data_IF_540248393564
#
_entry.id   IF_540248393564
#
_cell.length_a   1.000
_cell.length_b   1.000
_cell.length_c   1.000
_cell.angle_alpha   90.00
_cell.angle_beta   90.00
_cell.angle_gamma   90.00
#
_symmetry.space_group_name_H-M   'P 1'
#
loop_
_entity.id
_entity.type
_entity.pdbx_description
1 polymer ?
#
# COMPACT_ATOMS: atom_id res chain seq x y z
N UNK A 1 2.00 -21.95 7.55
CA UNK A 1 1.67 -22.08 6.77
C UNK A 1 2.62 -22.42 5.40
N UNK A 2 1.70 -23.40 3.99
CA UNK A 2 3.16 -23.60 3.50
C UNK A 2 2.96 -22.50 2.55
N UNK A 3 3.74 -22.28 2.19
CA UNK A 3 3.82 -21.19 0.53
C UNK A 3 3.51 -21.77 -0.53
N UNK A 4 2.72 -20.67 -1.09
CA UNK A 4 1.87 -21.05 -2.15
C UNK A 4 3.26 -20.94 -3.65
N UNK A 5 2.84 -22.50 -3.83
CA UNK A 5 3.68 -23.15 -4.63
C UNK A 5 3.17 -22.62 -6.37
N UNK A 6 3.96 -21.15 -6.98
CA UNK A 6 4.12 -20.70 -8.04
C UNK A 6 2.67 -19.75 -8.65
N UNK A 7 2.91 -18.88 -9.68
CA UNK A 7 1.37 -18.37 -10.12
C UNK A 7 0.70 -18.63 -10.41
N UNK A 8 -0.75 -19.00 -10.49
CA UNK A 8 -2.00 -18.89 -10.89
C UNK A 8 -2.53 -18.00 -11.87
N UNK A 9 -3.46 -18.83 -13.10
CA UNK A 9 -4.09 -17.85 -14.42
C UNK A 9 -5.16 -18.22 -13.89
N UNK A 10 -6.03 -18.43 -12.62
CA UNK A 10 -7.06 -17.98 -11.87
C UNK A 10 -7.47 -16.94 -11.20
N UNK A 11 -7.96 -15.90 -12.33
CA UNK A 11 -8.07 -14.43 -11.89
C UNK A 11 -9.28 -14.53 -10.77
N UNK A 12 -9.49 -14.02 -9.61
CA UNK A 12 -10.63 -13.72 -9.13
C UNK A 12 -11.88 -13.07 -9.55
N UNK A 13 -12.70 -13.43 -9.07
CA UNK A 13 -14.17 -13.47 -10.09
C UNK A 13 -15.18 -12.45 -9.12
N UNK A 14 -14.64 -12.26 -8.32
CA UNK A 14 -15.90 -11.69 -6.94
C UNK A 14 -14.69 -9.79 -6.80
N UNK A 15 -15.69 -9.02 -6.97
CA UNK A 15 -15.30 -7.64 -6.65
C UNK A 15 -15.59 -7.21 -5.26
N UNK A 16 -14.47 -6.50 -4.73
CA UNK A 16 -14.58 -6.42 -3.23
C UNK A 16 -14.26 -4.87 -2.81
N UNK A 17 -15.00 -4.14 -2.46
CA UNK A 17 -14.85 -2.85 -1.53
C UNK A 17 -14.70 -3.07 0.24
N UNK A 18 -13.52 -2.10 0.64
CA UNK A 18 -12.84 -2.72 1.83
C UNK A 18 -12.60 -1.57 2.26
N UNK A 19 -12.65 -1.66 3.74
CA UNK A 19 -12.17 -0.55 4.68
C UNK A 19 -10.83 -0.96 5.66
N UNK A 20 -9.90 -0.73 5.44
CA UNK A 20 -8.64 -0.79 6.46
C UNK A 20 -8.91 0.32 7.61
N UNK A 21 -8.74 -0.50 8.74
CA UNK A 21 -8.86 0.30 10.29
C UNK A 21 -7.34 0.11 11.07
N UNK A 22 -6.65 0.96 11.17
CA UNK A 22 -5.90 1.26 12.07
C UNK A 22 -5.35 2.26 13.06
N UNK A 23 -4.70 1.94 14.32
CA UNK A 23 -4.49 3.21 15.05
C UNK A 23 -3.14 3.65 14.77
N UNK A 24 -2.67 4.50 15.55
CA UNK A 24 -1.29 4.89 15.53
C UNK A 24 -1.51 5.52 16.69
N UNK A 25 -0.09 5.13 17.63
CA UNK A 25 0.24 5.72 19.20
C UNK A 25 1.69 5.79 19.50
N UNK A 26 1.57 7.11 19.57
CA UNK A 26 2.74 7.88 19.49
C UNK A 26 4.10 7.65 18.62
N UNK A 27 3.18 8.03 17.18
CA UNK A 27 4.13 7.50 15.90
C UNK A 27 3.76 8.67 14.70
N UNK A 28 4.37 8.18 14.00
CA UNK A 28 4.16 8.68 12.38
C UNK A 28 3.61 8.41 11.56
N UNK A 29 2.65 7.76 10.74
CA UNK A 29 2.30 7.00 9.78
C UNK A 29 2.69 7.16 8.58
N UNK A 30 2.79 8.65 8.11
CA UNK A 30 3.31 9.13 6.76
C UNK A 30 3.24 10.59 6.65
N UNK A 31 4.84 10.64 7.23
CA UNK A 31 5.82 11.95 6.86
C UNK A 31 5.50 12.91 6.11
N UNK A 32 5.18 13.86 5.74
CA UNK A 32 5.21 14.70 4.87
C UNK A 32 6.61 15.26 4.30
N UNK A 33 7.80 15.02 3.55
CA UNK A 33 9.54 15.54 3.12
C UNK A 33 9.04 16.66 2.87
N UNK A 34 8.29 17.57 2.36
CA UNK A 34 8.12 18.86 1.87
C UNK A 34 7.91 19.98 3.28
N UNK A 35 7.02 19.00 4.54
CA UNK A 35 6.83 19.62 5.69
C UNK A 35 7.73 19.37 6.65
N UNK A 36 9.31 19.33 6.76
CA UNK A 36 10.20 18.66 8.21
C UNK A 36 9.48 17.23 8.55
N UNK A 37 9.23 16.22 7.83
CA UNK A 37 8.35 14.64 8.12
C UNK A 37 7.34 14.73 9.12
N UNK A 38 6.44 16.08 9.32
CA UNK A 38 5.49 15.87 9.87
C UNK A 38 4.16 14.86 9.18
N UNK A 39 3.25 14.50 9.87
CA UNK A 39 2.39 13.46 9.84
C UNK A 39 1.45 14.74 9.18
N UNK A 40 1.04 13.92 7.70
CA UNK A 40 0.33 14.87 6.59
C UNK A 40 -1.12 14.99 7.78
N UNK A 41 -1.86 16.24 7.42
CA UNK A 41 -2.92 16.47 7.63
C UNK A 41 -3.92 17.43 6.66
N UNK A 42 -5.03 17.10 6.60
CA UNK A 42 -5.92 17.80 6.10
C UNK A 42 -6.24 19.00 6.64
N UNK A 43 -6.16 20.37 5.94
CA UNK A 43 -5.91 21.99 6.83
C UNK A 43 -7.11 21.88 7.61
N UNK A 44 -8.11 21.94 6.42
CA UNK A 44 -9.50 22.23 6.94
C UNK A 44 -9.86 21.55 8.00
N UNK A 45 -9.79 20.49 7.97
CA UNK A 45 -10.74 19.73 9.87
C UNK A 45 -9.43 19.26 10.27
N UNK A 46 -8.02 19.04 10.03
CA UNK A 46 -6.98 19.18 11.38
C UNK A 46 -7.09 17.16 11.08
N UNK A 47 -7.65 16.46 10.21
CA UNK A 47 -7.38 14.98 9.92
C UNK A 47 -6.39 14.57 9.48
N UNK A 48 -5.70 13.67 10.14
CA UNK A 48 -4.37 13.55 9.45
C UNK A 48 -4.77 12.12 8.23
N UNK A 49 -3.67 12.55 7.30
CA UNK A 49 -4.08 11.62 6.03
C UNK A 49 -2.71 10.65 6.13
N UNK A 50 -3.51 9.50 5.18
CA UNK A 50 -2.69 8.35 4.78
C UNK A 50 -2.76 8.28 3.36
N UNK A 51 -1.63 8.58 2.33
CA UNK A 51 -1.84 8.02 1.11
C UNK A 51 -2.11 7.25 0.67
N UNK A 52 -1.91 6.63 -0.15
CA UNK A 52 -2.33 5.31 -1.04
C UNK A 52 -1.11 4.33 -1.23
N UNK A 53 0.12 5.50 -1.88
CA UNK A 53 1.20 5.15 -1.72
C UNK A 53 1.75 4.86 -0.91
N UNK A 54 1.83 5.54 0.45
CA UNK A 54 2.08 4.81 1.76
C UNK A 54 1.32 3.26 2.37
N UNK A 55 0.05 2.89 2.20
CA UNK A 55 -0.16 1.76 2.14
C UNK A 55 0.11 0.96 1.31
N UNK A 56 -0.11 0.98 -0.12
CA UNK A 56 0.63 0.02 -0.85
C UNK A 56 2.20 -0.05 -0.79
N UNK A 57 3.10 0.89 0.05
CA UNK A 57 4.65 0.44 0.20
C UNK A 57 4.50 -0.37 1.38
N UNK A 58 3.88 -0.30 1.98
CA UNK A 58 4.09 -1.01 3.57
C UNK A 58 3.48 -2.41 3.37
N UNK A 59 2.45 -3.28 2.85
CA UNK A 59 2.22 -3.85 1.82
C UNK A 59 2.93 -4.64 0.80
N UNK A 60 3.67 -4.07 0.36
CA UNK A 60 4.87 -4.39 -0.95
C UNK A 60 5.80 -5.09 0.48
N UNK A 61 6.34 -4.23 1.10
CA UNK A 61 7.01 -4.65 2.17
C UNK A 61 6.65 -6.17 3.20
N UNK A 62 5.32 -6.36 3.35
CA UNK A 62 5.72 -7.55 3.95
C UNK A 62 5.17 -8.71 3.02
N UNK A 63 4.40 -8.30 2.14
CA UNK A 63 4.38 -9.46 0.75
C UNK A 63 5.87 -10.14 0.64
N UNK A 64 7.24 -8.97 0.23
CA UNK A 64 8.38 -9.29 -0.21
C UNK A 64 8.70 -10.10 0.81
N UNK A 65 9.05 -9.49 2.62
CA UNK A 65 9.53 -10.61 3.37
C UNK A 65 9.05 -12.18 3.36
N UNK A 66 7.66 -12.23 3.43
CA UNK A 66 6.81 -13.26 3.18
C UNK A 66 6.95 -14.32 2.01
N UNK A 67 7.02 -13.63 0.84
CA UNK A 67 6.82 -14.63 0.06
C UNK A 67 7.93 -14.21 -1.18
N UNK A 68 8.30 -12.65 -1.16
CA UNK A 68 9.37 -12.33 -2.41
C UNK A 68 10.15 -13.40 -3.06
N UNK A 69 10.83 -14.17 -2.16
CA UNK A 69 11.86 -15.52 -2.98
C UNK A 69 10.78 -16.53 -3.59
N UNK A 70 9.81 -16.61 -3.65
CA UNK A 70 8.60 -17.28 -4.74
C UNK A 70 8.59 -16.86 -5.48
N UNK A 71 9.20 -18.13 -6.97
CA UNK A 71 8.79 -17.64 -8.39
C UNK A 71 7.58 -16.95 -8.42
N UNK A 72 7.27 -15.70 -9.23
CA UNK A 72 6.26 -15.07 -9.63
C UNK A 72 5.65 -13.63 -8.59
N UNK A 73 6.52 -13.52 -7.53
CA UNK A 73 6.09 -12.98 -6.12
C UNK A 73 7.21 -11.95 -5.93
N UNK A 74 8.17 -12.08 -6.79
CA UNK A 74 9.09 -10.78 -6.70
C UNK A 74 8.39 -9.11 -7.07
N UNK A 75 9.34 -8.39 -6.11
CA UNK A 75 8.91 -6.47 -5.87
C UNK A 75 9.15 -6.06 -6.93
N UNK A 76 8.27 -5.18 -8.11
CA UNK A 76 9.03 -4.22 -8.73
C UNK A 76 9.26 -3.34 -8.43
N UNK A 77 8.47 -2.77 -7.60
CA UNK A 77 9.12 -1.06 -6.71
C UNK A 77 9.41 -1.41 -5.49
N UNK A 78 11.39 -1.89 -5.27
CA UNK A 78 11.74 -2.13 -4.37
C UNK A 78 12.72 -1.08 -4.24
N UNK A 79 13.34 -0.93 -2.96
CA UNK A 79 14.34 -0.02 -2.50
C UNK A 79 15.71 -1.08 -2.70
N UNK A 80 16.55 -0.38 -3.09
CA UNK A 80 17.65 -0.99 -3.73
C UNK A 80 18.00 -1.82 -5.07
N UNK A 81 16.96 -1.13 -6.24
CA UNK A 81 16.13 -1.93 -7.30
C UNK A 81 16.47 -0.90 -8.74
N UNK A 82 16.94 -1.23 -9.54
CA UNK A 82 16.66 -0.29 -10.80
C UNK A 82 15.50 -1.18 -11.70
N UNK A 83 14.52 0.32 -11.91
CA UNK A 83 13.68 -0.04 -12.47
C UNK A 83 13.60 -0.49 -14.11
N UNK A 84 14.66 0.52 -14.27
CA UNK A 84 14.92 0.03 -16.15
C UNK A 84 15.46 -1.47 -15.97
N UNK A 85 15.71 -2.24 -15.37
CA UNK A 85 16.93 -3.20 -15.67
C UNK A 85 15.61 -4.34 -15.52
N UNK A 86 14.55 -4.32 -14.83
CA UNK A 86 13.43 -4.75 -14.51
C UNK A 86 12.62 -5.02 -15.83
N UNK A 87 12.63 -3.83 -16.30
CA UNK A 87 11.82 -3.71 -17.82
C UNK A 87 12.52 -3.96 -18.71
N UNK A 88 14.10 -4.21 -18.85
CA UNK A 88 14.77 -4.86 -19.39
C UNK A 88 14.62 -6.06 -19.62
N UNK A 89 14.70 -7.10 -18.39
CA UNK A 89 14.59 -8.63 -18.44
C UNK A 89 13.19 -8.67 -19.59
N UNK A 90 12.13 -8.26 -18.93
CA UNK A 90 11.07 -8.18 -20.08
C UNK A 90 11.03 -8.16 -21.49
N UNK A 91 11.53 -7.18 -22.24
CA UNK A 91 11.96 -7.16 -23.15
C UNK A 91 12.97 -8.38 -23.90
N UNK A 92 13.91 -8.35 -23.17
CA UNK A 92 15.13 -9.62 -23.18
C UNK A 92 14.41 -10.82 -23.56
N UNK A 93 13.59 -11.00 -22.53
CA UNK A 93 12.55 -12.55 -22.58
C UNK A 93 11.36 -12.56 -23.45
N UNK A 94 11.16 -11.36 -24.22
CA UNK A 94 10.74 -11.31 -25.38
C UNK A 94 11.33 -11.11 -26.90
N UNK A 95 12.79 -11.61 -26.84
CA UNK A 95 13.48 -11.47 -28.46
C UNK A 95 14.24 -10.16 -28.45
N UNK A 96 14.27 -9.20 -27.60
CA UNK A 96 15.00 -7.81 -28.22
C UNK A 96 16.22 -7.98 -26.96
N UNK A 97 16.73 -7.30 -27.34
CA UNK A 97 18.44 -7.46 -27.31
C UNK A 97 18.71 -6.43 -25.87
N UNK A 98 17.35 -5.51 -25.52
CA UNK A 98 17.81 -4.51 -24.67
C UNK A 98 16.67 -3.30 -25.18
N UNK A 99 16.04 -2.44 -24.50
CA UNK A 99 15.69 -1.66 -24.26
C UNK A 99 15.68 -0.56 -25.69
N UNK A 100 16.88 -0.18 -26.25
CA UNK A 100 16.36 0.54 -27.00
C UNK A 100 16.64 -0.59 -28.73
N UNK A 101 16.53 -1.91 -28.42
CA UNK A 101 16.20 -3.04 -29.91
C UNK A 101 15.05 -2.73 -29.49
N UNK A 102 13.59 -2.81 -28.85
CA UNK A 102 12.82 -3.14 -28.25
C UNK A 102 11.61 -2.24 -29.45
N UNK A 103 11.91 -1.09 -29.57
CA UNK A 103 11.35 -0.54 -31.24
C UNK A 103 11.56 -1.15 -32.44
N UNK A 104 12.34 -2.11 -32.66
CA UNK A 104 12.93 -2.71 -33.57
C UNK A 104 12.08 -4.09 -33.84
N UNK A 105 12.46 -5.06 -32.67
CA UNK A 105 11.33 -6.02 -32.64
C UNK A 105 9.91 -5.84 -32.66
N UNK A 106 9.17 -4.64 -32.07
CA UNK A 106 8.14 -4.61 -31.68
C UNK A 106 7.03 -3.97 -33.21
N UNK A 107 8.26 -4.00 -34.44
CA UNK A 107 7.72 -3.26 -35.90
C UNK A 107 7.71 -4.85 -36.88
N UNK A 108 8.01 -6.16 -36.10
CA UNK A 108 7.73 -7.21 -36.65
C UNK A 108 7.30 -8.05 -35.47
N UNK A 109 6.91 -7.59 -34.39
CA UNK A 109 5.69 -8.61 -33.79
C UNK A 109 4.72 -7.61 -32.86
N UNK A 110 3.18 -7.49 -33.54
CA UNK A 110 2.62 -6.30 -33.01
C UNK A 110 2.01 -6.64 -31.19
N UNK A 111 2.14 -8.12 -31.30
CA UNK A 111 1.87 -8.22 -29.59
C UNK A 111 2.95 -8.17 -29.06
N UNK A 112 4.16 -7.87 -28.98
CA UNK A 112 5.73 -7.55 -28.02
C UNK A 112 5.13 -6.59 -27.05
N UNK A 113 4.17 -5.86 -27.11
CA UNK A 113 3.94 -5.17 -25.72
C UNK A 113 3.08 -5.58 -24.77
N UNK A 114 2.18 -6.20 -25.39
CA UNK A 114 1.42 -7.21 -24.64
C UNK A 114 2.27 -8.37 -23.96
N UNK A 115 3.10 -8.91 -24.38
CA UNK A 115 3.62 -10.10 -24.15
C UNK A 115 4.78 -9.63 -23.14
N UNK A 116 5.55 -8.06 -23.37
CA UNK A 116 6.27 -7.80 -22.12
C UNK A 116 5.54 -7.42 -21.12
N UNK A 117 4.02 -6.87 -20.75
CA UNK A 117 3.37 -6.34 -20.14
C UNK A 117 2.96 -7.90 -19.17
N UNK A 118 2.67 -8.97 -19.91
CA UNK A 118 2.10 -10.25 -19.29
C UNK A 118 3.77 -11.07 -18.49
N UNK A 119 4.60 -10.71 -19.01
CA UNK A 119 6.13 -11.03 -18.27
C UNK A 119 6.13 -10.29 -16.84
N UNK A 120 5.92 -9.18 -17.07
CA UNK A 120 5.96 -8.40 -15.81
C UNK A 120 4.77 -9.25 -14.79
N UNK A 121 3.66 -9.16 -15.31
CA UNK A 121 2.18 -9.01 -14.45
C UNK A 121 2.39 -11.01 -13.91
N UNK A 122 3.73 -11.67 -14.72
CA UNK A 122 3.22 -12.79 -14.15
C UNK A 122 4.57 -12.68 -13.41
N UNK A 123 5.67 -11.91 -13.33
CA UNK A 123 6.96 -12.08 -12.51
C UNK A 123 6.82 -11.00 -11.38
N UNK A 124 5.95 -9.98 -11.32
CA UNK A 124 5.71 -9.48 -10.49
C UNK A 124 4.68 -8.84 -9.67
N UNK A 125 4.81 -9.60 -8.37
CA UNK A 125 3.22 -9.85 -7.47
C UNK A 125 3.12 -8.48 -7.28
N UNK A 126 3.43 -7.45 -7.12
CA UNK A 126 3.39 -5.94 -7.05
C UNK A 126 2.53 -5.18 -8.39
N UNK A 127 2.94 -5.15 -9.22
CA UNK A 127 2.51 -5.35 -10.68
C UNK A 127 1.34 -5.66 -10.95
N UNK A 128 0.90 -7.15 -11.05
CA UNK A 128 -0.48 -7.47 -11.01
C UNK A 128 -1.30 -7.81 -9.80
N UNK A 129 -1.14 -6.66 -9.15
CA UNK A 129 -1.55 -6.34 -8.05
C UNK A 129 -2.20 -5.05 -7.91
N UNK A 130 -1.37 -3.97 -7.79
CA UNK A 130 -1.53 -2.70 -7.72
C UNK A 130 -1.26 -1.82 -8.91
N UNK A 131 -0.34 -2.60 -10.43
CA UNK A 131 -0.25 -1.83 -11.07
C UNK A 131 0.78 -1.16 -10.90
N UNK A 132 1.79 -0.66 -12.31
CA UNK A 132 2.81 0.58 -11.88
C UNK A 132 3.02 0.68 -13.55
N UNK A 133 3.64 2.25 -13.65
CA UNK A 133 4.37 2.87 -14.72
C UNK A 133 5.69 2.52 -15.04
N UNK A 134 5.97 1.25 -16.18
CA UNK A 134 7.36 0.62 -16.23
C UNK A 134 7.77 1.96 -17.27
N UNK A 135 8.82 2.57 -16.50
CA UNK A 135 9.44 4.16 -17.19
C UNK A 135 10.25 3.53 -18.03
N UNK A 136 10.75 2.29 -17.99
CA UNK A 136 11.82 1.68 -19.04
C UNK A 136 10.64 1.44 -20.46
N UNK A 137 9.58 0.98 -20.33
CA UNK A 137 8.74 0.74 -21.74
C UNK A 137 8.12 1.76 -21.98
N UNK A 138 7.74 3.19 -21.40
CA UNK A 138 7.71 4.83 -21.61
C UNK A 138 8.78 5.33 -22.22
N UNK A 139 9.84 5.19 -21.95
CA UNK A 139 11.30 5.69 -23.05
C UNK A 139 11.19 4.89 -24.36
N UNK A 140 10.62 3.66 -23.81
CA UNK A 140 11.38 2.83 -25.11
C UNK A 140 9.92 3.13 -26.32
N UNK A 141 8.61 3.84 -26.42
CA UNK A 141 7.40 4.85 -26.52
C UNK A 141 6.60 3.17 -26.90
N UNK A 142 6.59 2.43 -25.73
CA UNK A 142 5.74 1.42 -26.08
C UNK A 142 4.09 1.56 -25.82
N UNK A 143 3.58 0.65 -25.78
CA UNK A 143 1.91 1.29 -25.91
C UNK A 143 1.37 0.74 -24.22
N UNK A 144 1.95 0.06 -23.91
CA UNK A 144 1.66 -0.91 -23.03
C UNK A 144 2.93 -0.40 -21.47
N UNK A 145 3.03 0.56 -21.72
CA UNK A 145 3.91 1.52 -20.43
C UNK A 145 3.25 1.64 -19.09
N UNK A 146 2.06 1.57 -19.14
CA UNK A 146 1.54 1.20 -17.44
C UNK A 146 0.33 0.26 -17.57
N UNK A 147 0.28 -0.78 -16.60
CA UNK A 147 -0.58 -1.70 -16.03
C UNK A 147 -1.33 -0.97 -14.87
N UNK A 148 -2.88 -1.13 -14.64
CA UNK A 148 -3.33 -1.01 -13.63
C UNK A 148 -3.85 -2.10 -12.89
N UNK A 149 -3.54 -2.34 -11.89
CA UNK A 149 -3.63 -3.48 -10.97
C UNK A 149 -5.71 -3.64 -10.11
N UNK A 150 -5.90 -4.67 -9.86
CA UNK A 150 -7.07 -4.87 -9.90
C UNK A 150 -7.17 -3.91 -8.27
N UNK A 151 -6.06 -3.70 -7.07
CA UNK A 151 -6.12 -3.27 -6.01
C UNK A 151 -5.99 -1.72 -5.76
N UNK A 152 -6.98 -1.00 -5.63
CA UNK A 152 -6.76 0.14 -5.13
C UNK A 152 -6.76 1.30 -4.26
N UNK A 153 -5.85 1.69 -3.70
CA UNK A 153 -6.63 2.42 -2.07
C UNK A 153 -6.87 4.22 -2.35
N UNK A 154 -7.74 4.29 -1.99
CA UNK A 154 -7.81 5.79 -2.11
C UNK A 154 -6.62 6.53 -0.39
N UNK A 155 -6.82 7.99 -0.65
CA UNK A 155 -6.43 8.48 0.62
C UNK A 155 -7.26 8.19 2.37
N UNK A 156 -6.79 7.41 3.25
CA UNK A 156 -6.82 7.10 4.20
C UNK A 156 -6.99 8.18 5.35
N UNK A 157 -8.46 8.57 6.19
CA UNK A 157 -8.28 9.80 7.43
C UNK A 157 -8.98 9.16 8.46
N UNK A 158 -8.12 9.94 9.18
CA UNK A 158 -8.46 9.95 11.08
C UNK A 158 -9.63 10.38 11.07
N UNK A 159 -10.18 9.47 11.69
CA UNK A 159 -11.90 9.50 12.46
C UNK A 159 -11.79 11.20 13.04
N UNK A 160 -10.72 11.35 13.77
CA UNK A 160 -10.71 12.72 14.19
C UNK A 160 -9.71 13.51 14.04
N UNK A 161 -10.28 14.79 14.70
CA UNK A 161 -8.63 15.47 13.91
C UNK A 161 -7.13 15.28 14.97
N UNK A 162 -5.98 14.73 14.34
CA UNK A 162 -4.88 14.78 15.31
C UNK A 162 -3.94 16.46 15.40
N UNK A 163 -4.01 15.90 17.07
CA UNK A 163 -2.54 16.76 17.17
C UNK A 163 -1.53 15.91 16.83
N UNK A 164 -0.43 17.23 16.66
CA UNK A 164 1.36 16.35 16.51
C UNK A 164 2.17 16.78 17.26
N UNK A 165 3.09 15.93 18.07
CA UNK A 165 3.96 16.63 19.44
C UNK A 165 5.42 16.70 18.09
N UNK A 166 6.00 17.83 18.58
CA UNK A 166 7.42 17.91 18.25
C UNK A 166 8.39 17.67 19.02
N UNK A 167 8.94 16.78 18.84
CA UNK A 167 10.18 16.08 19.98
C UNK A 167 11.10 16.28 19.67
N UNK A 168 12.25 17.06 20.22
CA UNK A 168 13.36 17.42 20.19
C UNK A 168 14.47 16.11 20.57
N UNK A 169 15.34 15.67 19.48
CA UNK A 169 16.13 14.39 19.81
C UNK A 169 17.76 14.80 19.73
N UNK A 170 18.14 14.33 20.63
CA UNK A 170 20.34 14.71 20.76
C UNK A 170 20.95 13.20 20.75
N UNK A 171 21.34 13.47 19.95
CA UNK A 171 22.52 12.36 19.57
C UNK A 171 23.64 12.82 20.52
N UNK A 172 24.17 11.84 21.06
CA UNK A 172 25.21 12.01 22.18
C UNK A 172 26.77 12.10 21.27
N UNK A 173 26.99 12.76 19.92
CA UNK A 173 27.72 12.19 18.83
C UNK A 173 28.03 13.40 17.79
N UNK A 174 28.96 13.58 17.22
CA UNK A 174 28.80 14.56 15.94
C UNK A 174 29.39 13.69 14.92
N UNK A 175 29.22 13.82 13.81
CA UNK A 175 29.60 13.87 12.33
C UNK A 175 31.08 13.74 12.02
N UNK A 176 31.99 14.67 12.30
CA UNK A 176 33.14 14.33 12.15
C UNK A 176 34.02 15.55 12.99
N UNK A 177 35.31 15.20 13.60
CA UNK A 177 36.19 15.29 13.82
C UNK A 177 36.03 17.25 14.46
N UNK A 178 36.33 17.49 13.04
CA UNK A 178 36.22 19.36 12.83
C UNK A 178 34.84 19.48 13.83
N UNK A 179 33.98 18.88 14.29
CA UNK A 179 32.48 19.44 14.82
C UNK A 179 33.40 19.38 16.24
N UNK A 180 34.32 18.33 16.84
CA UNK A 180 34.63 18.00 17.91
C UNK A 180 35.44 18.96 18.59
N UNK A 181 36.02 18.84 17.44
CA UNK A 181 37.78 19.94 18.23
C UNK A 181 37.20 21.07 18.04
N UNK A 182 36.96 21.92 16.81
CA UNK A 182 37.10 23.05 16.45
C UNK A 182 36.08 23.86 16.91
N UNK A 183 34.49 23.35 16.17
CA UNK A 183 33.37 23.76 17.63
C UNK A 183 32.49 23.66 18.36
N UNK A 184 33.55 22.57 19.36
CA UNK A 184 33.52 22.08 20.36
C UNK A 184 31.88 21.49 20.53
N UNK A 185 31.36 20.92 19.45
CA UNK A 185 30.20 20.45 19.85
C UNK A 185 30.30 18.99 19.96
N UNK A 186 29.36 18.11 21.27
CA UNK A 186 29.65 16.84 21.50
C UNK A 186 28.04 15.95 21.59
N UNK A 187 27.68 16.76 21.01
CA UNK A 187 25.98 16.16 20.19
C UNK A 187 25.29 17.33 19.14
N UNK A 188 24.39 16.42 18.37
CA UNK A 188 23.35 16.69 17.27
C UNK A 188 22.20 16.93 17.51
N UNK A 189 21.52 17.71 17.74
CA UNK A 189 19.96 18.05 17.94
C UNK A 189 19.27 17.75 16.36
N UNK A 190 18.35 17.24 16.59
CA UNK A 190 17.04 16.41 15.38
C UNK A 190 16.06 16.88 16.07
N UNK A 191 15.21 17.17 15.36
CA UNK A 191 13.28 17.02 15.43
C UNK A 191 12.90 15.75 15.23
N UNK A 192 11.69 15.28 15.95
CA UNK A 192 10.98 14.58 15.16
C UNK A 192 9.17 14.63 15.56
N UNK A 193 8.10 14.73 14.53
CA UNK A 193 7.45 14.67 14.49
C UNK A 193 6.33 13.42 15.07
N UNK A 194 5.43 13.41 16.06
CA UNK A 194 4.58 12.11 16.41
C UNK A 194 3.29 12.92 16.49
N UNK A 195 2.17 11.29 16.38
CA UNK A 195 0.61 12.02 16.30
C UNK A 195 0.57 10.86 17.69
N UNK A 196 0.48 11.21 19.12
CA UNK A 196 -0.35 10.75 20.01
C UNK A 196 -1.17 9.31 19.87
N UNK A 197 -1.83 10.15 19.69
CA UNK A 197 -3.31 9.17 18.89
C UNK A 197 -3.70 9.40 17.80
N UNK A 198 -4.12 8.12 16.77
CA UNK A 198 -5.24 8.63 15.73
C UNK A 198 -5.36 7.11 15.14
N UNK A 199 -7.40 6.98 14.61
CA UNK A 199 -7.62 6.23 14.46
C UNK A 199 -7.65 5.97 12.97
N UNK A 200 -7.38 5.69 11.91
CA UNK A 200 -7.33 6.03 10.57
C UNK A 200 -8.33 4.96 9.83
N UNK A 201 -9.16 5.59 9.05
CA UNK A 201 -10.23 4.70 8.09
C UNK A 201 -9.48 4.82 6.88
N UNK A 202 -9.31 3.69 6.51
CA UNK A 202 -8.21 3.76 4.65
C UNK A 202 -9.19 3.18 3.73
N UNK A 203 -10.00 3.50 2.93
CA UNK A 203 -10.91 2.94 2.22
C UNK A 203 -10.35 2.08 0.54
N UNK A 204 -9.90 0.68 0.35
CA UNK A 204 -9.64 0.40 -0.82
C UNK A 204 -10.75 -0.44 -1.79
N UNK A 205 -10.42 -0.54 -3.01
CA UNK A 205 -11.15 -1.46 -4.03
C UNK A 205 -10.37 -2.62 -4.52
N UNK A 206 -11.11 -4.22 -5.07
CA UNK A 206 -10.28 -5.12 -5.49
C UNK A 206 -10.92 -5.46 -6.58
N UNK A 207 -11.24 -4.67 -7.59
CA UNK A 207 -12.09 -5.18 -9.31
C UNK A 207 -11.48 -6.44 -9.48
N UNK A 208 -12.45 -7.71 -9.43
CA UNK A 208 -12.44 -8.45 -10.65
C UNK A 208 -11.94 -8.38 -11.76
N UNK A 209 -12.53 -7.09 -12.39
CA UNK A 209 -12.63 -6.75 -13.85
C UNK A 209 -10.74 -6.76 -14.71
N UNK A 210 -10.60 -5.64 -13.50
CA UNK A 210 -9.25 -5.84 -13.87
C UNK A 210 -8.31 -6.89 -13.35
N UNK A 211 -8.66 -7.75 -12.78
CA UNK A 211 -7.69 -8.67 -12.12
C UNK A 211 -7.83 -9.42 -13.57
N UNK A 212 -9.01 -9.87 -14.09
CA UNK A 212 -8.82 -10.79 -15.69
C UNK A 212 -7.64 -10.20 -16.62
N UNK A 213 -7.33 -9.26 -16.42
CA UNK A 213 -6.07 -8.20 -17.60
C UNK A 213 -5.17 -8.66 -16.92
N UNK A 214 -4.84 -8.77 -15.73
CA UNK A 214 -3.16 -9.03 -14.79
C UNK A 214 -2.95 -10.20 -14.40
N UNK A 215 -4.25 -10.97 -14.28
CA UNK A 215 -4.02 -13.08 -13.65
C UNK A 215 -4.08 -12.29 -12.25
N UNK A 216 -4.29 -11.54 -11.42
CA UNK A 216 -4.45 -11.49 -9.66
C UNK A 216 -5.35 -12.69 -9.92
N UNK A 217 -4.89 -13.50 -8.77
CA UNK A 217 -5.92 -14.99 -8.40
C UNK A 217 -6.06 -14.72 -7.23
N UNK A 218 -6.88 -15.52 -6.64
CA UNK A 218 -7.56 -16.25 -5.91
C UNK A 218 -6.40 -16.26 -4.17
N UNK A 219 -5.38 -16.89 -4.96
CA UNK A 219 -3.66 -17.11 -4.19
C UNK A 219 -3.12 -15.93 -3.68
N UNK A 220 -3.29 -14.49 -5.16
CA UNK A 220 -2.48 -13.52 -4.70
C UNK A 220 -3.39 -12.62 -3.78
N UNK A 221 -4.93 -13.22 -3.52
CA UNK A 221 -5.48 -12.28 -3.08
C UNK A 221 -5.05 -13.00 -0.84
N UNK A 222 -5.34 -14.11 -1.12
CA UNK A 222 -5.16 -14.40 0.02
C UNK A 222 -3.30 -13.95 0.11
N UNK A 223 -2.29 -14.06 -0.21
CA UNK A 223 -1.19 -13.10 0.06
C UNK A 223 -1.80 -11.60 0.46
N UNK A 224 -2.03 -11.06 -0.34
CA UNK A 224 -2.87 -9.67 -0.30
C UNK A 224 -3.04 -9.76 1.31
N UNK A 225 -4.18 -10.52 2.04
CA UNK A 225 -4.64 -10.24 2.74
C UNK A 225 -3.77 -10.69 4.24
N UNK A 226 -3.16 -11.75 4.29
CA UNK A 226 -1.68 -11.70 4.60
C UNK A 226 -0.84 -10.31 4.80
N UNK A 227 -0.78 -10.03 3.68
CA UNK A 227 0.37 -8.87 4.08
C UNK A 227 -0.53 -7.55 4.63
N UNK A 228 -1.82 -7.35 4.55
CA UNK A 228 -2.57 -6.31 5.15
C UNK A 228 -2.37 -6.51 6.51
N UNK A 229 -2.56 -7.71 7.01
CA UNK A 229 -2.61 -7.98 8.41
C UNK A 229 -0.98 -7.77 8.94
N UNK A 230 -0.11 -8.10 8.46
CA UNK A 230 1.42 -7.88 8.63
C UNK A 230 1.87 -6.72 8.03
N UNK A 231 1.29 -5.82 7.82
CA UNK A 231 1.94 -4.80 6.97
C UNK A 231 3.14 -3.65 7.85
N UNK A 232 2.42 -3.34 9.13
CA UNK A 232 3.17 -2.65 9.91
C UNK A 232 4.33 -3.54 10.87
N UNK A 233 3.74 -4.83 11.17
CA UNK A 233 4.76 -5.59 12.08
C UNK A 233 6.60 -5.51 10.89
N UNK A 234 6.45 -5.36 10.16
CA UNK A 234 7.80 -5.73 9.13
C UNK A 234 8.58 -3.95 8.63
N UNK A 235 7.36 -3.02 8.97
CA UNK A 235 7.47 -1.77 9.03
C UNK A 235 8.12 -0.92 10.43
N UNK A 236 8.57 -1.44 11.32
CA UNK A 236 8.51 -1.38 12.99
C UNK A 236 9.89 0.06 12.92
N UNK A 237 9.86 1.02 13.47
CA UNK A 237 10.75 1.98 13.87
C UNK A 237 10.52 2.91 14.92
N UNK A 238 11.81 3.62 15.34
CA UNK A 238 11.11 4.77 16.15
C UNK A 238 9.93 5.47 16.26
N UNK A 239 9.50 5.55 14.80
CA UNK A 239 8.37 6.62 14.38
C UNK A 239 7.19 5.82 14.03
N UNK A 240 7.35 4.42 14.08
CA UNK A 240 6.42 3.37 13.73
C UNK A 240 6.26 2.44 14.43
N UNK A 241 6.42 2.51 15.41
CA UNK A 241 6.83 1.23 16.92
C UNK A 241 5.31 0.80 17.39
N UNK A 242 4.44 1.98 16.87
CA UNK A 242 2.85 1.31 18.01
C UNK A 242 1.65 1.99 16.14
N UNK A 243 2.00 1.03 15.50
CA UNK A 243 1.09 1.33 14.50
C UNK A 243 -0.02 -0.46 14.41
N UNK A 244 -0.71 -0.29 14.51
CA UNK A 244 -1.65 -1.55 14.60
C UNK A 244 -2.87 -1.70 13.62
N UNK A 245 -2.69 -2.92 12.79
CA UNK A 245 -4.01 -2.80 12.22
C UNK A 245 -5.05 -3.53 12.86
N UNK A 246 -6.22 -2.76 13.52
CA UNK A 246 -6.96 -3.33 14.22
C UNK A 246 -8.88 -4.08 13.36
N UNK A 247 -8.76 -3.27 12.08
CA UNK A 247 -9.52 -3.92 11.74
C UNK A 247 -9.48 -4.12 10.39
N UNK A 248 -10.02 -4.86 9.17
CA UNK A 248 -10.27 -4.82 7.83
C UNK A 248 -11.79 -5.39 7.41
N UNK A 249 -12.38 -4.92 7.05
CA UNK A 249 -13.59 -5.21 6.88
C UNK A 249 -14.18 -5.56 4.83
N UNK A 250 -14.12 -6.46 4.91
CA UNK A 250 -14.34 -6.98 3.16
C UNK A 250 -15.79 -6.88 2.68
N UNK A 251 -16.40 -6.18 1.71
CA UNK A 251 -17.39 -6.39 1.48
C UNK A 251 -17.57 -7.30 -0.13
N UNK A 252 -17.51 -8.32 -0.26
CA UNK A 252 -17.64 -9.19 -1.26
C UNK A 252 -18.53 -9.23 -1.85
N UNK A 253 -18.77 -9.21 -3.37
CA UNK A 253 -19.78 -8.87 -3.75
C UNK A 253 -19.86 -10.61 -4.81
N UNK A 254 -20.90 -11.10 -5.21
CA UNK A 254 -20.89 -12.34 -5.85
C UNK A 254 -21.10 -11.62 -7.18
N UNK A 255 -20.71 -10.67 -7.59
CA UNK A 255 -20.54 -9.88 -9.04
C UNK A 255 -19.20 -9.90 -9.20
N UNK A 256 -18.36 -9.78 -10.44
CA UNK A 256 -17.51 -9.42 -10.97
C UNK A 256 -17.57 -7.54 -10.95
N UNK A 257 -18.90 -7.11 -11.24
CA UNK A 257 -19.24 -5.90 -11.31
C UNK A 257 -19.76 -5.04 -9.80
N UNK A 258 -19.83 -6.20 -9.16
CA UNK A 258 -20.52 -5.26 -7.87
C UNK A 258 -22.10 -5.68 -7.88
N UNK A 259 -22.35 -5.75 -6.55
CA UNK A 259 -24.52 -5.57 -5.92
C UNK A 259 -24.83 -3.91 -6.00
N UNK A 260 -24.05 -3.27 -4.93
CA UNK A 260 -23.72 -1.76 -4.59
C UNK A 260 -22.71 -1.27 -5.02
N UNK A 261 -22.85 0.32 -4.97
CA UNK A 261 -21.71 0.89 -4.71
C UNK A 261 -21.58 1.59 -3.29
N UNK A 262 -19.55 1.82 -3.66
CA UNK A 262 -19.05 1.04 -2.31
C UNK A 262 -19.65 2.30 -1.49
N UNK A 263 -19.78 3.52 -1.49
CA UNK A 263 -20.39 4.43 -0.80
C UNK A 263 -21.43 3.92 0.29
N UNK A 264 -22.87 3.41 -0.36
CA UNK A 264 -23.14 2.53 0.09
C UNK A 264 -23.24 1.43 1.70
N UNK A 265 -22.25 0.81 1.21
CA UNK A 265 -21.62 -0.03 2.16
C UNK A 265 -20.50 0.60 3.44
N UNK A 266 -19.75 1.41 2.34
CA UNK A 266 -19.16 2.03 4.05
C UNK A 266 -19.91 2.97 5.09
N UNK A 267 -21.00 3.02 4.34
CA UNK A 267 -22.07 4.35 5.21
C UNK A 267 -22.62 3.12 6.04
N UNK A 268 -22.41 1.77 5.97
CA UNK A 268 -22.88 1.17 7.38
C UNK A 268 -21.70 0.92 8.23
N UNK A 269 -21.12 1.39 7.98
CA UNK A 269 -19.72 1.41 9.43
C UNK A 269 -20.05 2.56 10.13
N UNK A 270 -19.87 2.55 11.16
CA UNK A 270 -20.04 3.75 12.22
C UNK A 270 -19.13 3.80 13.20
N UNK A 271 -18.02 4.64 13.22
CA UNK A 271 -17.20 4.55 14.22
C UNK A 271 -17.01 6.34 14.80
N UNK A 272 -17.50 6.55 15.88
CA UNK A 272 -17.47 7.18 17.11
C UNK A 272 -16.89 7.36 17.93
N UNK A 273 -16.51 8.26 18.82
CA UNK A 273 -15.72 8.51 20.40
C UNK A 273 -16.94 7.76 21.12
N UNK A 274 -16.73 7.45 22.11
CA UNK A 274 -17.49 6.80 22.91
C UNK A 274 -17.89 7.94 24.07
N UNK A 275 -16.54 8.99 24.43
CA UNK A 275 -16.67 9.88 25.33
C UNK A 275 -16.48 11.48 24.31
N UNK A 276 -16.97 12.37 23.92
CA UNK A 276 -16.45 13.36 22.79
C UNK A 276 -15.87 14.04 23.40
N UNK A 277 -15.58 14.33 24.92
CA UNK A 277 -15.04 15.63 25.63
C UNK A 277 -13.82 15.52 25.80
N UNK A 278 -13.50 13.88 25.55
CA UNK A 278 -12.38 13.86 25.86
C UNK A 278 -11.23 13.23 24.55
N UNK A 279 -10.47 13.27 24.65
CA UNK A 279 -9.52 12.99 23.18
C UNK A 279 -9.12 11.44 23.88
N UNK A 280 -8.87 10.53 22.36
CA UNK A 280 -9.21 9.73 22.25
C UNK A 280 -7.61 9.46 22.30
N UNK A 281 -7.28 7.95 22.95
CA UNK A 281 -5.92 7.36 23.06
C UNK A 281 -6.16 5.82 22.94
N UNK A 282 -6.61 5.27 22.76
CA UNK A 282 -7.08 3.38 22.27
C UNK A 282 -8.03 3.35 21.30
N UNK A 283 -7.82 2.07 20.94
CA UNK A 283 -9.31 1.69 20.32
C UNK A 283 -10.49 1.56 21.09
N UNK A 284 -10.41 1.10 22.05
CA UNK A 284 -11.48 1.22 22.97
C UNK A 284 -11.93 2.15 23.49
N UNK A 285 -11.74 3.56 22.83
CA UNK A 285 -12.44 4.55 23.43
C UNK A 285 -13.46 5.33 22.21
N UNK A 286 -13.49 4.17 21.23
CA UNK A 286 -14.24 4.48 19.80
C UNK A 286 -15.52 3.40 19.81
N UNK A 287 -16.70 3.88 19.77
CA UNK A 287 -18.14 2.86 19.56
C UNK A 287 -17.93 2.52 18.15
N UNK A 288 -17.52 1.02 17.70
CA UNK A 288 -17.82 0.86 16.63
C UNK A 288 -18.89 0.04 16.20
N UNK A 289 -19.63 -0.20 15.05
CA UNK A 289 -21.24 -0.32 15.18
C UNK A 289 -21.26 -0.83 13.34
N UNK A 290 -21.30 -1.85 12.56
CA UNK A 290 -21.95 -2.66 11.37
C UNK A 290 -22.93 -2.85 11.48
N UNK A 291 -23.93 -1.67 10.60
CA UNK A 291 -24.97 -1.93 10.62
C UNK A 291 -25.49 -3.16 9.39
N UNK A 292 -25.65 -4.35 9.73
CA UNK A 292 -26.14 -5.44 8.60
C UNK A 292 -27.28 -5.40 8.21
N UNK A 293 -28.34 -3.96 8.27
CA UNK A 293 -29.41 -3.81 7.88
C UNK A 293 -29.16 -3.48 6.33
N UNK A 294 -28.33 -2.69 6.38
CA UNK A 294 -27.60 -1.66 5.29
C UNK A 294 -26.81 -2.47 4.11
N UNK A 295 -26.71 -3.83 3.87
CA UNK A 295 -25.85 -4.71 3.28
C UNK A 295 -27.16 -5.34 2.42
N UNK A 296 -26.89 -5.09 1.06
CA UNK A 296 -27.66 -5.70 0.16
C UNK A 296 -27.69 -7.36 -0.16
N UNK A 297 -28.71 -7.88 -0.49
CA UNK A 297 -28.56 -9.13 -1.02
C UNK A 297 -26.95 -8.70 -1.99
N UNK A 298 -26.46 -10.34 -2.21
CA UNK A 298 -25.23 -10.17 -3.01
C UNK A 298 -24.38 -9.79 -2.32
N UNK A 299 -24.15 -9.21 -1.03
CA UNK A 299 -22.92 -9.06 -0.91
C UNK A 299 -22.51 -9.63 0.40
N UNK A 300 -21.24 -10.23 0.48
CA UNK A 300 -21.22 -11.27 2.09
C UNK A 300 -20.04 -10.18 2.72
N UNK A 301 -20.19 -10.07 3.77
CA UNK A 301 -19.37 -8.78 4.90
C UNK A 301 -18.18 -9.95 5.56
N UNK A 302 -17.13 -9.92 4.93
CA UNK A 302 -15.74 -10.70 5.59
C UNK A 302 -14.89 -10.37 6.52
N UNK A 303 -14.90 -10.13 8.07
CA UNK A 303 -13.91 -9.31 9.16
C UNK A 303 -12.41 -10.91 8.59
N UNK A 304 -11.79 -9.62 7.91
CA UNK A 304 -10.28 -10.06 7.79
C UNK A 304 -9.24 -10.11 9.11
N UNK A 305 -10.01 -9.04 9.35
CA UNK A 305 -9.34 -8.88 10.82
C UNK A 305 -10.50 -8.40 12.32
#
# INVERSE_FOLDING_TARGET
MTPPIGYSLNPIQHKHDCLLVFEVINGNPNGDPDANAMARTDPDTGRGLMTDVANKASIRRAAHIMYGENDGYRMYIRNDSFLNAKDEEAVIANGAKNLDNAKTVRKNDPDFDKKCAEFMCRNYYDIRTFGAVMTGFTKSEMSTGGVRGPVQFTCGQTVDPIQQLELTITRQAVSTEKELIEKKKNNTMGSKFIVPYGLYVCPFHISAAQAQKTGFSEQDLAIFWESVKNMFEFNRSAMKGEINVRMVIDFEHDSMYGNAPAWQLFEALSIKRTNPDEPARKFQDYDIQLDMSKIPAGVTVNHIV
#
